data_IF_598421599409
#
_entry.id   IF_598421599409
#
_cell.length_a   1.000
_cell.length_b   1.000
_cell.length_c   1.000
_cell.angle_alpha   90.00
_cell.angle_beta   90.00
_cell.angle_gamma   90.00
#
_symmetry.space_group_name_H-M   'P 1'
#
loop_
_entity.id
_entity.type
_entity.pdbx_description
1 polymer ?
#
# COMPACT_ATOMS: atom_id res chain seq x y z
N UNK A 1 -103.67 -69.38 -19.93
CA UNK A 1 -102.72 -68.45 -21.15
C UNK A 1 -103.45 -66.94 -20.74
N UNK A 2 -104.94 -66.57 -20.36
CA UNK A 2 -105.04 -65.25 -20.10
C UNK A 2 -104.78 -64.56 -19.08
N UNK A 3 -104.87 -65.52 -17.98
CA UNK A 3 -104.79 -65.00 -16.78
C UNK A 3 -103.41 -65.37 -16.13
N UNK A 4 -102.17 -65.97 -17.10
CA UNK A 4 -101.25 -65.30 -16.70
C UNK A 4 -100.37 -64.24 -17.58
N UNK A 5 -101.34 -63.57 -18.51
CA UNK A 5 -101.15 -62.80 -19.13
C UNK A 5 -101.51 -61.30 -18.59
N UNK A 6 -102.10 -61.32 -18.43
CA UNK A 6 -103.07 -60.71 -17.09
C UNK A 6 -102.01 -60.13 -15.65
N UNK A 7 -101.81 -61.39 -15.62
CA UNK A 7 -100.65 -61.14 -14.30
C UNK A 7 -99.40 -60.50 -14.62
N UNK A 8 -99.06 -61.08 -15.47
CA UNK A 8 -97.48 -60.03 -16.14
C UNK A 8 -98.02 -58.71 -16.58
N UNK A 9 -99.17 -58.10 -17.26
CA UNK A 9 -99.06 -57.23 -17.74
C UNK A 9 -99.57 -56.40 -16.15
N UNK A 10 -99.95 -56.87 -15.15
CA UNK A 10 -99.94 -56.05 -13.58
C UNK A 10 -98.75 -55.99 -12.80
N UNK A 11 -97.84 -56.82 -13.44
CA UNK A 11 -96.43 -56.91 -12.93
C UNK A 11 -95.31 -55.82 -13.57
N UNK A 12 -95.45 -55.64 -14.73
CA UNK A 12 -94.59 -54.88 -15.63
C UNK A 12 -94.51 -53.89 -15.07
N UNK A 13 -95.23 -52.79 -14.32
CA UNK A 13 -95.27 -51.23 -13.66
C UNK A 13 -94.16 -51.35 -12.45
N UNK A 14 -94.52 -52.79 -11.37
CA UNK A 14 -92.81 -53.28 -10.53
C UNK A 14 -91.87 -53.55 -11.27
N UNK A 15 -91.96 -54.27 -12.63
CA UNK A 15 -91.02 -54.52 -13.21
C UNK A 15 -89.89 -53.33 -13.70
N UNK A 16 -90.73 -52.37 -14.22
CA UNK A 16 -89.81 -50.71 -14.80
C UNK A 16 -89.65 -50.33 -13.48
N UNK A 17 -90.21 -50.10 -12.35
CA UNK A 17 -89.96 -49.10 -11.39
C UNK A 17 -88.50 -49.90 -10.46
N UNK A 18 -88.36 -51.13 -10.91
CA UNK A 18 -87.07 -51.57 -10.27
C UNK A 18 -86.38 -51.94 -11.41
N UNK A 19 -86.54 -51.32 -12.77
CA UNK A 19 -85.03 -50.88 -13.35
C UNK A 19 -84.51 -49.81 -13.21
N UNK A 20 -85.88 -49.14 -13.11
CA UNK A 20 -85.61 -47.46 -13.02
C UNK A 20 -84.59 -46.80 -11.49
N UNK A 21 -85.08 -48.03 -10.13
CA UNK A 21 -83.77 -47.52 -9.13
C UNK A 21 -82.43 -48.41 -9.53
N UNK A 22 -82.37 -49.30 -9.92
CA UNK A 22 -81.58 -49.55 -10.81
C UNK A 22 -80.81 -48.78 -11.35
N UNK A 23 -81.00 -48.52 -12.17
CA UNK A 23 -80.34 -46.57 -13.02
C UNK A 23 -79.93 -45.61 -12.35
N UNK A 24 -80.68 -45.27 -11.27
CA UNK A 24 -80.00 -44.15 -10.44
C UNK A 24 -79.60 -44.72 -9.17
N UNK A 25 -79.24 -45.93 -9.05
CA UNK A 25 -78.46 -46.41 -8.06
C UNK A 25 -77.04 -46.59 -8.35
N UNK A 26 -76.90 -46.54 -10.13
CA UNK A 26 -75.70 -46.60 -10.63
C UNK A 26 -75.04 -45.18 -10.91
N UNK A 27 -76.25 -43.90 -11.52
CA UNK A 27 -75.82 -42.95 -11.97
C UNK A 27 -75.73 -42.06 -10.48
N UNK A 28 -75.92 -42.29 -9.13
CA UNK A 28 -75.29 -42.53 -7.99
C UNK A 28 -74.13 -42.69 -7.55
N UNK A 29 -73.64 -43.67 -7.94
CA UNK A 29 -72.14 -44.28 -8.18
C UNK A 29 -71.28 -43.69 -9.04
N UNK A 30 -72.01 -43.32 -9.79
CA UNK A 30 -70.89 -42.78 -10.94
C UNK A 30 -71.20 -41.01 -10.72
N UNK A 31 -72.08 -40.82 -10.12
CA UNK A 31 -71.25 -39.21 -9.56
C UNK A 31 -70.67 -39.08 -8.30
N UNK A 32 -71.11 -40.31 -7.99
CA UNK A 32 -69.63 -39.99 -6.60
C UNK A 32 -68.40 -40.16 -6.59
N UNK A 33 -68.35 -41.26 -7.55
CA UNK A 33 -66.93 -41.52 -8.72
C UNK A 33 -66.48 -40.52 -9.43
N UNK A 34 -66.92 -39.22 -9.68
CA UNK A 34 -66.82 -38.03 -10.59
C UNK A 34 -66.35 -37.38 -9.68
N UNK A 35 -66.79 -36.65 -8.68
CA UNK A 35 -66.48 -36.29 -7.54
C UNK A 35 -65.65 -36.74 -6.64
N UNK A 36 -64.96 -37.72 -6.33
CA UNK A 36 -63.86 -38.43 -6.00
C UNK A 36 -62.89 -37.94 -6.61
N UNK A 37 -62.68 -38.30 -7.80
CA UNK A 37 -62.15 -37.73 -8.95
C UNK A 37 -61.80 -36.22 -9.06
N UNK A 38 -62.74 -35.53 -8.75
CA UNK A 38 -62.92 -33.83 -8.85
C UNK A 38 -62.03 -33.73 -7.51
N UNK A 39 -62.22 -33.90 -6.48
CA UNK A 39 -61.49 -34.01 -5.51
C UNK A 39 -60.48 -34.10 -4.91
N UNK A 40 -59.90 -35.14 -6.04
CA UNK A 40 -58.59 -35.94 -5.80
C UNK A 40 -58.02 -34.51 -6.53
N UNK A 41 -57.97 -34.08 -7.78
CA UNK A 41 -57.46 -33.18 -8.37
C UNK A 41 -57.52 -32.05 -7.89
N UNK A 42 -58.22 -31.10 -7.40
CA UNK A 42 -58.95 -30.14 -6.51
C UNK A 42 -57.16 -29.95 -5.64
N UNK A 43 -57.26 -31.16 -4.53
CA UNK A 43 -56.45 -30.74 -3.50
C UNK A 43 -54.84 -31.08 -4.13
N UNK A 44 -55.20 -32.08 -5.19
CA UNK A 44 -53.65 -31.91 -5.59
C UNK A 44 -53.25 -30.55 -6.34
N UNK A 45 -54.09 -29.70 -7.04
CA UNK A 45 -53.77 -28.88 -7.36
C UNK A 45 -53.62 -27.90 -6.21
N UNK A 46 -54.17 -27.72 -5.06
CA UNK A 46 -54.11 -26.62 -4.05
C UNK A 46 -52.55 -27.23 -3.35
N UNK A 47 -52.22 -28.12 -3.45
CA UNK A 47 -51.47 -28.92 -2.51
C UNK A 47 -50.22 -28.47 -3.64
N UNK A 48 -49.98 -28.51 -4.92
CA UNK A 48 -49.01 -27.90 -5.70
C UNK A 48 -48.84 -26.36 -5.47
N UNK A 49 -50.15 -25.77 -5.48
CA UNK A 49 -49.94 -24.23 -5.18
C UNK A 49 -49.30 -23.83 -3.81
N UNK A 50 -49.44 -24.65 -2.55
CA UNK A 50 -48.94 -24.27 -1.28
C UNK A 50 -47.35 -24.68 -1.38
N UNK A 51 -46.71 -25.57 -2.37
CA UNK A 51 -45.48 -26.25 -2.17
C UNK A 51 -44.64 -24.64 -2.86
N UNK A 52 -45.64 -24.16 -3.94
CA UNK A 52 -44.99 -23.31 -5.11
C UNK A 52 -44.94 -22.12 -4.28
N UNK A 53 -45.93 -21.58 -3.29
CA UNK A 53 -45.71 -20.10 -2.45
C UNK A 53 -44.80 -20.37 -1.43
N UNK A 54 -44.75 -21.84 -0.94
CA UNK A 54 -43.79 -21.63 0.35
C UNK A 54 -42.20 -21.64 -0.11
N UNK A 55 -42.62 -21.94 -1.19
CA UNK A 55 -40.52 -21.80 -1.98
C UNK A 55 -40.46 -20.63 -2.19
N UNK A 56 -41.47 -20.02 -3.25
CA UNK A 56 -41.37 -18.28 -2.88
C UNK A 56 -40.88 -17.47 -1.71
N UNK A 57 -41.58 -18.31 -0.78
CA UNK A 57 -41.65 -17.45 0.52
C UNK A 57 -40.37 -17.74 1.29
N UNK A 58 -39.76 -18.90 0.90
CA UNK A 58 -38.28 -19.12 1.28
C UNK A 58 -37.29 -18.24 0.55
N UNK A 59 -37.44 -18.23 -0.45
CA UNK A 59 -36.05 -17.25 -1.81
C UNK A 59 -36.07 -16.18 -1.22
N UNK A 60 -37.44 -15.44 -0.73
CA UNK A 60 -37.33 -14.46 -0.22
C UNK A 60 -37.05 -13.73 1.06
N UNK A 61 -36.91 -14.69 2.10
CA UNK A 61 -36.35 -14.33 3.09
C UNK A 61 -34.86 -14.90 2.77
N UNK A 62 -34.44 -16.18 2.11
CA UNK A 62 -33.23 -15.69 1.61
C UNK A 62 -32.38 -14.81 0.82
N UNK A 63 -33.67 -13.95 0.29
CA UNK A 63 -32.77 -12.52 -0.12
C UNK A 63 -32.83 -11.46 1.31
N UNK A 64 -33.49 -11.49 2.10
CA UNK A 64 -33.47 -10.61 3.24
C UNK A 64 -32.39 -10.80 4.07
N UNK A 65 -32.04 -12.47 4.13
CA UNK A 65 -30.74 -12.62 4.89
C UNK A 65 -29.54 -12.27 3.79
N UNK A 66 -29.47 -12.61 2.40
CA UNK A 66 -28.20 -11.58 1.98
C UNK A 66 -28.25 -10.44 2.08
N UNK A 67 -29.18 -10.11 1.96
CA UNK A 67 -29.50 -8.29 1.63
C UNK A 67 -28.78 -7.64 3.25
N UNK A 68 -29.33 -8.38 3.90
CA UNK A 68 -28.80 -7.86 5.62
C UNK A 68 -26.90 -8.31 5.94
N UNK A 69 -26.85 -9.75 5.38
CA UNK A 69 -25.41 -9.86 5.58
C UNK A 69 -24.70 -8.94 4.80
N UNK A 70 -25.09 -8.64 3.70
CA UNK A 70 -24.41 -8.15 2.51
C UNK A 70 -24.18 -6.12 2.92
N UNK A 71 -25.22 -5.73 3.91
CA UNK A 71 -25.03 -4.86 4.62
C UNK A 71 -23.67 -4.69 5.68
N UNK A 72 -23.67 -5.49 6.62
CA UNK A 72 -22.62 -5.78 7.36
C UNK A 72 -21.37 -5.80 6.67
N UNK A 73 -21.06 -6.96 5.86
CA UNK A 73 -19.77 -6.91 5.54
C UNK A 73 -19.33 -5.67 4.61
N UNK A 74 -17.77 -6.05 4.96
CA UNK A 74 -16.63 -4.94 5.13
C UNK A 74 -15.43 -5.84 3.98
N UNK A 75 -16.01 -6.85 4.08
CA UNK A 75 -14.68 -7.88 3.44
C UNK A 75 -14.74 -8.25 2.39
N UNK A 76 -13.67 -8.17 1.38
CA UNK A 76 -13.71 -8.01 0.05
C UNK A 76 -14.20 -10.29 -0.36
N UNK A 77 -13.19 -10.72 0.63
CA UNK A 77 -13.56 -11.89 0.13
C UNK A 77 -14.46 -13.12 0.41
N UNK A 78 -15.74 -12.09 1.11
CA UNK A 78 -16.99 -12.37 1.73
C UNK A 78 -18.30 -12.11 0.72
N UNK A 79 -17.66 -10.79 0.06
CA UNK A 79 -18.29 -10.62 -0.98
C UNK A 79 -18.46 -11.23 -2.54
N UNK A 80 -16.91 -11.80 -2.83
CA UNK A 80 -17.01 -12.70 -4.04
C UNK A 80 -17.16 -14.30 -3.62
N UNK A 81 -17.20 -14.57 -2.02
CA UNK A 81 -17.95 -15.93 -1.91
C UNK A 81 -19.28 -15.75 -2.17
N UNK A 82 -20.43 -14.37 -1.91
CA UNK A 82 -21.75 -14.35 -2.36
C UNK A 82 -22.04 -14.18 -3.75
N UNK A 83 -20.93 -13.24 -4.71
CA UNK A 83 -21.11 -13.42 -5.63
C UNK A 83 -21.07 -14.66 -6.76
N UNK A 84 -20.01 -15.40 -5.93
CA UNK A 84 -19.66 -16.71 -7.32
C UNK A 84 -20.40 -18.40 -6.23
N UNK A 85 -20.96 -18.27 -5.53
CA UNK A 85 -21.29 -19.16 -4.27
C UNK A 85 -22.83 -19.30 -4.70
N UNK A 86 -23.66 -18.08 -3.44
CA UNK A 86 -24.71 -17.77 -2.93
C UNK A 86 -25.84 -17.43 -4.47
N UNK A 87 -24.85 -16.12 -5.30
CA UNK A 87 -26.31 -15.57 -6.08
C UNK A 87 -26.67 -16.96 -7.38
N UNK A 88 -25.70 -17.54 -7.31
CA UNK A 88 -25.32 -19.09 -8.74
C UNK A 88 -26.58 -19.53 -8.56
N UNK A 89 -26.48 -20.02 -7.14
CA UNK A 89 -27.42 -21.09 -6.36
C UNK A 89 -28.61 -20.44 -6.07
N UNK A 90 -29.00 -19.50 -6.25
CA UNK A 90 -30.39 -18.58 -5.94
C UNK A 90 -30.97 -18.38 -7.21
N UNK A 91 -30.00 -17.80 -8.61
CA UNK A 91 -30.63 -18.01 -9.60
C UNK A 91 -30.94 -19.37 -9.91
N UNK A 92 -30.73 -20.39 -9.67
CA UNK A 92 -30.86 -22.17 -10.22
C UNK A 92 -32.25 -22.13 -9.36
N UNK A 93 -32.05 -21.66 -7.94
CA UNK A 93 -33.56 -22.20 -7.84
C UNK A 93 -34.54 -21.55 -7.87
N UNK A 94 -34.54 -19.91 -8.69
CA UNK A 94 -35.54 -19.47 -9.22
C UNK A 94 -35.77 -19.77 -10.71
N UNK A 95 -35.13 -20.36 -11.10
CA UNK A 95 -35.15 -20.87 -12.55
C UNK A 95 -35.77 -22.19 -12.28
N UNK A 96 -35.57 -23.02 -11.29
CA UNK A 96 -36.54 -24.24 -11.03
C UNK A 96 -37.81 -23.44 -10.61
N UNK A 97 -37.61 -22.53 -9.75
CA UNK A 97 -39.57 -21.98 -9.22
C UNK A 97 -39.96 -21.72 -10.56
N UNK A 98 -39.54 -21.41 -11.21
CA UNK A 98 -39.68 -20.53 -12.65
C UNK A 98 -40.59 -21.97 -13.34
N UNK A 99 -39.53 -22.39 -13.69
CA UNK A 99 -40.11 -23.64 -14.85
C UNK A 99 -41.26 -24.54 -13.56
N UNK A 100 -41.24 -24.69 -12.46
CA UNK A 100 -42.69 -25.45 -11.82
C UNK A 100 -44.02 -24.72 -11.71
N UNK A 101 -43.71 -23.24 -12.13
CA UNK A 101 -44.83 -22.15 -11.84
C UNK A 101 -45.33 -22.05 -13.51
N UNK A 102 -44.74 -22.53 -14.48
CA UNK A 102 -45.00 -22.17 -15.87
C UNK A 102 -45.92 -24.17 -16.15
N UNK A 103 -45.00 -25.14 -15.78
CA UNK A 103 -45.77 -26.03 -15.88
C UNK A 103 -47.12 -26.36 -15.03
N UNK A 104 -47.31 -26.08 -13.86
CA UNK A 104 -48.72 -26.02 -13.31
C UNK A 104 -49.47 -24.87 -13.90
N UNK A 105 -49.03 -23.83 -14.60
CA UNK A 105 -49.69 -23.08 -15.26
C UNK A 105 -50.31 -23.85 -16.50
N UNK A 106 -50.03 -24.40 -17.46
CA UNK A 106 -49.94 -25.50 -18.34
C UNK A 106 -50.97 -26.73 -17.90
N UNK A 107 -51.19 -26.83 -17.21
CA UNK A 107 -51.77 -28.09 -16.40
C UNK A 107 -53.05 -28.04 -15.42
N UNK A 108 -53.08 -26.80 -14.76
CA UNK A 108 -54.20 -26.25 -13.99
C UNK A 108 -55.46 -26.33 -14.52
N UNK A 109 -56.51 -26.37 -14.03
CA UNK A 109 -57.84 -25.98 -14.00
C UNK A 109 -59.01 -25.52 -13.22
N UNK A 110 -58.61 -25.98 -11.44
CA UNK A 110 -59.45 -25.70 -10.86
C UNK A 110 -59.17 -24.63 -9.95
N UNK A 111 -57.69 -24.41 -9.78
CA UNK A 111 -57.30 -23.48 -8.57
C UNK A 111 -56.33 -22.55 -9.25
N UNK A 112 -56.90 -21.33 -8.47
CA UNK A 112 -56.62 -19.89 -9.24
C UNK A 112 -55.06 -19.41 -9.06
N UNK A 113 -53.90 -19.43 -9.42
CA UNK A 113 -52.55 -19.11 -9.40
C UNK A 113 -52.76 -18.05 -9.02
N UNK A 114 -51.95 -17.81 -7.54
CA UNK A 114 -51.30 -16.61 -6.58
C UNK A 114 -50.02 -17.08 -6.53
N UNK A 115 -49.07 -16.87 -7.02
CA UNK A 115 -47.37 -16.93 -6.62
C UNK A 115 -47.05 -15.66 -5.62
N UNK A 116 -47.13 -15.63 -4.56
CA UNK A 116 -46.29 -14.42 -3.71
C UNK A 116 -45.32 -14.72 -2.61
N UNK A 117 -44.24 -14.43 -3.05
CA UNK A 117 -44.06 -13.51 -4.03
C UNK A 117 -43.76 -13.59 -4.97
N UNK A 118 -44.41 -13.06 -6.39
CA UNK A 118 -44.22 -13.12 -7.81
C UNK A 118 -42.56 -13.43 -8.22
N UNK A 119 -42.32 -14.66 -9.14
CA UNK A 119 -41.09 -14.95 -9.52
C UNK A 119 -40.25 -13.77 -10.39
N UNK A 120 -41.06 -13.13 -10.96
CA UNK A 120 -40.46 -11.62 -11.75
C UNK A 120 -39.89 -10.69 -10.59
N UNK A 121 -40.45 -10.29 -9.12
CA UNK A 121 -40.12 -9.66 -8.16
C UNK A 121 -38.85 -10.19 -7.61
N UNK A 122 -38.59 -11.56 -7.49
CA UNK A 122 -37.48 -12.32 -7.35
C UNK A 122 -36.38 -12.09 -8.20
N UNK A 123 -36.34 -12.03 -9.86
CA UNK A 123 -35.46 -11.80 -10.25
C UNK A 123 -35.13 -10.34 -10.22
N UNK A 124 -36.06 -9.78 -10.34
CA UNK A 124 -35.70 -8.12 -10.03
C UNK A 124 -34.71 -8.08 -8.79
N UNK A 125 -34.97 -8.33 -7.20
CA UNK A 125 -34.26 -8.60 -6.26
C UNK A 125 -33.00 -9.19 -6.17
N UNK A 126 -32.81 -10.40 -7.18
CA UNK A 126 -31.34 -11.08 -7.69
C UNK A 126 -30.06 -9.73 -8.53
N UNK A 127 -31.17 -9.34 -9.72
CA UNK A 127 -30.37 -8.24 -10.07
C UNK A 127 -30.01 -7.05 -9.00
N UNK A 128 -30.56 -6.43 -8.16
CA UNK A 128 -30.33 -5.88 -7.22
C UNK A 128 -29.29 -5.97 -6.60
N UNK A 129 -29.14 -7.43 -6.08
CA UNK A 129 -27.83 -7.82 -5.27
C UNK A 129 -26.79 -8.09 -6.47
N UNK A 130 -26.88 -8.49 -7.30
CA UNK A 130 -25.71 -8.24 -8.02
C UNK A 130 -25.22 -6.69 -8.43
N UNK A 131 -26.18 -5.79 -8.85
CA UNK A 131 -25.59 -4.37 -9.07
C UNK A 131 -24.76 -4.03 -7.18
N UNK A 132 -25.00 -4.24 -6.36
CA UNK A 132 -24.88 -3.49 -5.40
C UNK A 132 -23.55 -4.36 -4.65
N UNK A 133 -23.49 -5.69 -5.36
CA UNK A 133 -22.31 -6.13 -4.42
C UNK A 133 -21.21 -5.97 -5.52
N UNK A 134 -21.58 -5.70 -6.62
CA UNK A 134 -20.89 -5.17 -7.80
C UNK A 134 -20.03 -3.80 -7.26
N UNK A 135 -20.83 -2.74 -6.82
CA UNK A 135 -20.66 -1.47 -6.62
C UNK A 135 -20.07 -1.71 -5.08
N UNK A 136 -20.35 -2.93 -3.92
CA UNK A 136 -19.62 -2.72 -2.71
C UNK A 136 -17.73 -2.99 -2.87
N UNK A 137 -17.50 -4.37 -4.24
CA UNK A 137 -16.19 -4.56 -4.66
C UNK A 137 -15.76 -3.21 -5.28
N UNK A 138 -16.17 -2.86 -5.93
CA UNK A 138 -15.58 -1.05 -6.89
C UNK A 138 -15.37 -0.08 -5.83
N UNK A 139 -16.27 0.24 -4.85
CA UNK A 139 -15.56 1.09 -3.60
C UNK A 139 -14.44 0.40 -2.71
N UNK A 140 -14.43 -1.10 -2.45
CA UNK A 140 -13.60 -1.75 -1.44
C UNK A 140 -12.36 -1.23 -2.54
N UNK A 141 -12.25 -1.74 -3.67
CA UNK A 141 -10.99 -1.91 -4.27
C UNK A 141 -10.31 -0.30 -4.35
N UNK A 142 -11.72 0.66 -4.79
CA UNK A 142 -10.78 2.06 -4.82
C UNK A 142 -10.47 2.80 -2.86
N UNK A 143 -11.12 1.92 -2.08
CA UNK A 143 -10.68 2.40 -0.89
C UNK A 143 -9.22 1.76 -0.94
N UNK A 144 -9.25 0.62 -0.72
CA UNK A 144 -7.44 0.32 -0.94
C UNK A 144 -6.83 1.30 -1.38
N UNK A 145 -6.93 1.02 -2.83
CA UNK A 145 -6.06 1.89 -3.66
C UNK A 145 -6.13 3.24 -3.07
N UNK A 146 -6.76 4.23 -2.91
CA UNK A 146 -6.11 5.47 -1.93
C UNK A 146 -5.75 4.87 -0.67
N UNK A 147 -6.15 4.15 0.05
CA UNK A 147 -4.95 3.82 1.28
C UNK A 147 -3.11 3.72 1.27
N UNK A 148 -3.33 2.50 0.14
CA UNK A 148 -1.71 2.73 -0.50
C UNK A 148 -1.62 3.75 -1.48
N UNK A 149 -2.00 4.64 -1.35
CA UNK A 149 -1.29 5.86 -2.33
C UNK A 149 -1.24 7.04 -0.98
N UNK A 150 -2.18 7.18 -0.23
CA UNK A 150 -1.55 7.97 1.23
C UNK A 150 -0.54 7.12 1.94
N UNK A 151 -0.16 5.82 2.20
CA UNK A 151 1.02 5.01 2.45
C UNK A 151 2.04 5.43 1.99
N UNK A 152 2.01 5.59 0.32
CA UNK A 152 2.79 5.98 -0.49
C UNK A 152 3.27 7.55 -0.27
N UNK A 153 2.58 8.44 -0.30
CA UNK A 153 2.53 9.87 0.38
C UNK A 153 3.35 9.97 1.58
N UNK A 154 3.32 9.41 2.78
CA UNK A 154 3.75 9.31 3.87
C UNK A 154 5.46 8.63 3.71
N UNK A 155 5.58 7.54 2.89
CA UNK A 155 6.89 7.32 3.00
C UNK A 155 7.68 8.31 1.69
N UNK A 156 6.92 8.87 0.66
CA UNK A 156 7.79 10.42 0.33
C UNK A 156 7.87 11.34 1.53
N UNK A 157 7.25 11.75 2.24
CA UNK A 157 6.99 12.62 2.93
C UNK A 157 8.84 12.32 4.11
N UNK A 158 8.01 11.06 4.41
CA UNK A 158 9.53 10.36 5.35
C UNK A 158 10.86 10.69 4.14
N UNK A 159 11.08 10.22 3.77
CA UNK A 159 12.26 10.46 2.77
C UNK A 159 12.51 11.83 2.40
N UNK A 160 11.56 12.40 2.61
CA UNK A 160 12.07 14.18 2.10
C UNK A 160 12.90 14.84 3.50
N UNK A 161 11.89 13.96 4.70
CA UNK A 161 13.07 14.08 6.46
C UNK A 161 14.00 13.80 6.80
N UNK A 162 14.56 12.87 6.37
CA UNK A 162 15.83 11.56 6.67
C UNK A 162 16.66 11.81 5.63
N UNK A 163 18.02 11.35 5.41
CA UNK A 163 18.87 11.05 4.67
C UNK A 163 17.99 10.11 3.74
N UNK A 164 18.23 10.08 1.97
CA UNK A 164 17.26 9.85 1.41
C UNK A 164 18.25 7.97 1.17
N UNK A 165 17.71 6.65 1.35
CA UNK A 165 17.95 5.53 1.13
C UNK A 165 17.87 5.28 -0.28
N UNK A 166 18.31 4.61 -1.07
CA UNK A 166 18.60 4.28 -2.86
C UNK A 166 17.90 3.13 -2.81
N UNK A 167 18.14 2.05 -1.79
CA UNK A 167 17.16 1.01 -1.40
C UNK A 167 15.69 1.09 -1.18
N UNK A 168 15.17 2.49 -0.09
CA UNK A 168 13.54 2.63 -0.23
C UNK A 168 13.13 3.26 -1.40
N UNK A 169 14.01 4.20 -2.26
CA UNK A 169 13.53 4.79 -3.59
C UNK A 169 13.24 4.01 -4.41
N UNK A 170 13.80 2.95 -4.43
CA UNK A 170 13.94 1.93 -6.03
C UNK A 170 12.50 1.16 -5.57
N UNK A 171 12.16 0.70 -4.20
CA UNK A 171 11.25 0.43 -3.78
C UNK A 171 9.60 1.15 -4.20
N UNK A 172 10.16 2.00 -3.38
CA UNK A 172 8.70 3.26 -4.41
C UNK A 172 8.30 3.01 -5.56
N UNK A 173 9.76 3.40 -6.41
CA UNK A 173 9.54 3.42 -7.91
C UNK A 173 8.87 2.10 -8.09
N UNK A 174 8.90 1.11 -8.06
CA UNK A 174 8.58 -0.57 -7.97
C UNK A 174 7.16 -0.48 -7.49
N UNK A 175 6.81 -0.05 -6.73
CA UNK A 175 5.22 0.15 -6.15
C UNK A 175 4.12 1.13 -6.89
N UNK A 176 5.14 2.39 -7.24
CA UNK A 176 3.89 3.20 -8.55
C UNK A 176 4.17 3.14 -9.54
N UNK A 177 5.14 2.19 -9.69
CA UNK A 177 4.86 1.15 -11.06
C UNK A 177 3.38 0.13 -11.44
N UNK A 178 3.24 -0.50 -10.57
CA UNK A 178 2.16 -1.09 -9.72
C UNK A 178 0.77 -0.23 -9.73
N UNK A 179 0.75 1.25 -9.95
CA UNK A 179 -0.47 1.66 -10.52
C UNK A 179 -0.81 2.26 -11.72
N UNK A 180 -2.00 2.64 -12.16
CA UNK A 180 -2.29 2.96 -13.02
C UNK A 180 -1.77 4.42 -13.47
N UNK A 181 -1.22 4.72 -14.90
CA UNK A 181 -0.45 6.09 -15.07
C UNK A 181 -1.21 7.13 -15.34
N UNK A 182 -2.77 6.48 -15.40
CA UNK A 182 -3.51 7.53 -15.68
C UNK A 182 -4.22 8.27 -14.49
N UNK A 183 -3.68 8.12 -13.46
CA UNK A 183 -4.14 8.70 -12.20
C UNK A 183 -3.50 9.91 -11.83
N UNK A 184 -3.52 11.06 -11.64
CA UNK A 184 -3.35 12.50 -11.38
C UNK A 184 -2.51 11.87 -10.06
N UNK A 185 -2.83 11.41 -9.16
CA UNK A 185 -2.44 11.34 -7.48
C UNK A 185 -0.80 10.70 -8.31
N UNK A 186 -1.08 9.39 -9.04
CA UNK A 186 0.14 8.45 -9.03
C UNK A 186 1.57 9.60 -9.68
N UNK A 187 0.77 10.39 -10.44
CA UNK A 187 1.44 11.03 -11.10
C UNK A 187 2.45 12.39 -10.64
N UNK A 188 1.77 12.97 -9.85
CA UNK A 188 2.10 13.50 -8.76
C UNK A 188 3.32 13.28 -7.84
N UNK A 189 2.98 11.77 -7.20
CA UNK A 189 3.67 11.31 -6.32
C UNK A 189 5.12 10.51 -7.16
N UNK A 190 4.84 10.39 -8.82
CA UNK A 190 5.71 9.62 -9.62
C UNK A 190 7.11 11.32 -9.66
N UNK A 191 6.56 12.29 -10.01
CA UNK A 191 7.19 13.63 -10.10
C UNK A 191 7.80 14.08 -9.10
N UNK A 192 7.33 13.77 -8.00
CA UNK A 192 8.18 14.34 -6.72
C UNK A 192 9.57 13.07 -6.54
N UNK A 193 9.04 11.84 -6.19
CA UNK A 193 9.98 10.69 -6.30
C UNK A 193 11.10 11.08 -7.67
N UNK A 194 11.11 11.41 -8.21
CA UNK A 194 11.89 11.86 -9.49
C UNK A 194 12.95 13.09 -9.09
N UNK A 195 12.09 14.16 -8.48
CA UNK A 195 12.73 15.11 -8.22
C UNK A 195 13.40 15.21 -6.86
N UNK A 196 13.12 14.10 -5.86
CA UNK A 196 14.26 13.40 -4.71
C UNK A 196 15.12 12.97 -5.45
N UNK A 197 15.34 12.01 -6.45
CA UNK A 197 16.16 11.62 -7.06
C UNK A 197 16.66 12.44 -7.85
N UNK A 198 16.62 13.62 -8.18
CA UNK A 198 17.36 14.56 -9.17
C UNK A 198 18.40 15.37 -7.74
N UNK A 199 17.36 15.39 -7.04
CA UNK A 199 18.13 16.50 -5.47
C UNK A 199 19.44 15.14 -5.03
N UNK A 200 19.47 14.15 -4.46
CA UNK A 200 19.88 13.36 -4.22
C UNK A 200 21.20 13.57 -4.92
N UNK A 201 21.05 12.89 -6.51
CA UNK A 201 22.01 13.03 -7.30
C UNK A 201 23.14 14.48 -7.28
N UNK A 202 22.41 14.97 -7.49
CA UNK A 202 23.06 16.77 -7.06
C UNK A 202 23.95 17.43 -6.09
N UNK A 203 23.04 16.27 -5.10
CA UNK A 203 23.92 16.31 -3.11
C UNK A 203 25.29 15.41 -3.60
N UNK A 204 25.13 14.14 -4.10
CA UNK A 204 25.96 12.86 -4.35
C UNK A 204 27.28 13.43 -5.18
N UNK A 205 26.96 14.31 -5.91
CA UNK A 205 27.95 15.36 -7.31
C UNK A 205 28.57 15.85 -6.26
N UNK A 206 27.94 16.85 -5.00
CA UNK A 206 28.23 17.80 -4.73
C UNK A 206 29.55 17.34 -3.99
N UNK A 207 29.11 16.51 -2.73
CA UNK A 207 29.87 15.66 -1.49
C UNK A 207 31.28 14.91 -2.75
N UNK A 208 31.07 14.43 -3.75
CA UNK A 208 32.27 13.89 -4.63
C UNK A 208 32.87 15.55 -4.54
N UNK A 209 32.98 16.31 -5.10
CA UNK A 209 33.88 17.94 -5.64
C UNK A 209 34.13 18.14 -4.46
N UNK A 210 33.73 17.77 -3.16
CA UNK A 210 33.76 18.61 -1.67
C UNK A 210 34.90 17.49 -1.22
N UNK A 211 34.66 16.28 -1.56
CA UNK A 211 35.95 15.21 -1.15
C UNK A 211 37.05 15.51 -1.61
N UNK A 212 36.75 15.42 -3.05
CA UNK A 212 38.04 15.88 -3.53
C UNK A 212 38.65 17.29 -3.58
N UNK A 213 38.24 18.38 -3.17
CA UNK A 213 38.76 19.12 -2.59
C UNK A 213 39.71 18.74 -1.31
N UNK A 214 38.72 17.92 -0.36
CA UNK A 214 39.69 17.68 0.83
C UNK A 214 40.75 16.61 0.15
N UNK A 215 40.51 15.47 -0.37
CA UNK A 215 41.89 15.31 -0.69
C UNK A 215 43.05 15.67 -1.11
N UNK A 216 43.08 16.80 -1.39
CA UNK A 216 43.96 17.94 -1.99
C UNK A 216 44.49 18.75 -0.95
N UNK A 217 43.72 18.76 -0.02
CA UNK A 217 44.37 19.49 0.85
C UNK A 217 44.73 18.55 1.83
N UNK A 218 44.54 17.10 2.07
CA UNK A 218 45.11 16.29 3.01
C UNK A 218 46.43 15.86 2.19
N UNK A 219 46.69 15.85 1.13
CA UNK A 219 47.52 15.19 0.15
C UNK A 219 48.96 17.05 0.29
N UNK A 220 48.53 18.01 0.58
CA UNK A 220 49.15 19.39 0.75
C UNK A 220 49.49 19.40 2.06
N UNK A 221 48.80 18.63 3.24
CA UNK A 221 49.39 17.81 4.70
C UNK A 221 50.54 17.26 4.82
N UNK A 222 49.99 16.00 4.07
CA UNK A 222 51.48 14.96 4.15
C UNK A 222 52.65 15.49 3.44
N UNK A 223 52.78 16.65 2.33
CA UNK A 223 53.47 17.42 2.01
C UNK A 223 54.27 18.30 2.67
N UNK A 224 53.76 18.99 3.78
CA UNK A 224 54.00 19.96 4.67
C UNK A 224 54.51 19.21 6.18
N UNK A 225 54.21 17.74 6.29
CA UNK A 225 54.73 16.86 7.56
C UNK A 225 56.41 16.74 7.20
N UNK A 226 56.12 16.29 5.65
CA UNK A 226 57.96 16.11 5.12
C UNK A 226 58.49 17.47 4.99
N UNK A 227 58.27 17.98 4.42
CA UNK A 227 58.89 19.71 5.02
C UNK A 227 59.12 20.08 6.18
N UNK A 228 58.13 19.67 7.38
CA UNK A 228 58.67 20.04 8.35
C UNK A 228 59.80 18.97 9.39
N UNK A 229 59.79 17.41 8.73
CA UNK A 229 60.74 17.05 9.04
C UNK A 229 62.32 17.28 8.31
N UNK A 230 62.05 18.00 7.20
CA UNK A 230 63.57 18.09 6.36
C UNK A 230 63.78 19.29 7.09
N UNK A 231 62.99 20.21 7.17
CA UNK A 231 63.56 21.59 8.52
C UNK A 231 64.24 21.35 9.46
N UNK A 232 64.23 20.35 10.30
CA UNK A 232 64.88 20.26 11.26
C UNK A 232 65.70 19.65 10.58
N UNK A 233 66.78 19.32 9.61
CA UNK A 233 68.27 18.84 8.81
C UNK A 233 68.58 19.85 8.51
N UNK A 234 68.31 21.08 8.62
CA UNK A 234 68.76 22.13 7.97
C UNK A 234 69.96 22.29 9.06
N UNK A 235 70.76 23.29 8.48
CA UNK A 235 72.46 23.26 9.35
C UNK A 235 72.48 24.40 9.36
N UNK A 236 71.84 25.28 9.72
CA UNK A 236 71.61 26.64 10.15
C UNK A 236 70.60 27.19 11.14
N UNK A 237 70.28 27.68 12.16
CA UNK A 237 69.30 28.26 12.94
C UNK A 237 68.68 29.16 12.02
N UNK A 238 69.08 30.29 11.54
CA UNK A 238 68.09 31.22 10.93
C UNK A 238 67.56 30.30 9.45
N UNK A 239 68.16 29.46 9.18
CA UNK A 239 67.70 28.40 8.01
C UNK A 239 66.29 27.69 8.34
N UNK A 240 66.41 27.41 9.91
CA UNK A 240 65.32 26.66 10.52
C UNK A 240 64.29 27.40 10.88
N UNK A 241 64.14 28.69 11.26
CA UNK A 241 63.23 29.55 11.85
C UNK A 241 62.80 29.96 10.15
N UNK A 242 63.04 30.02 9.46
CA UNK A 242 62.67 30.24 7.93
C UNK A 242 62.09 29.42 7.28
N UNK A 243 62.51 27.91 7.78
CA UNK A 243 61.91 27.01 7.13
C UNK A 243 60.65 26.78 7.95
N UNK A 244 60.55 26.79 9.25
CA UNK A 244 59.08 26.67 10.09
C UNK A 244 57.95 27.43 10.26
N UNK A 245 59.07 28.81 10.21
CA UNK A 245 57.77 29.71 9.17
C UNK A 245 57.07 29.66 7.85
N UNK A 246 57.42 29.17 7.03
CA UNK A 246 56.92 28.74 6.01
C UNK A 246 55.85 27.65 6.23
N UNK A 247 56.27 26.87 6.69
CA UNK A 247 55.37 25.42 7.22
C UNK A 247 54.22 25.61 8.09
N UNK A 248 54.64 27.00 9.16
CA UNK A 248 53.39 27.49 9.64
C UNK A 248 52.29 28.00 9.11
N UNK A 249 53.07 29.11 8.05
CA UNK A 249 52.11 30.39 7.38
C UNK A 249 50.77 29.19 6.32
N UNK A 250 51.39 28.01 5.69
CA UNK A 250 50.92 27.08 4.78
C UNK A 250 49.60 26.49 5.47
N UNK A 251 50.44 26.00 6.64
CA UNK A 251 49.66 25.05 7.24
C UNK A 251 48.15 25.86 8.42
N UNK A 252 48.68 26.94 8.30
CA UNK A 252 47.16 28.63 8.48
C UNK A 252 46.54 28.32 6.90
N UNK A 253 47.05 28.90 6.44
CA UNK A 253 46.40 28.75 4.97
C UNK A 253 45.52 27.33 4.55
N UNK A 254 45.80 26.14 4.79
CA UNK A 254 45.10 24.84 5.15
C UNK A 254 43.72 24.80 5.72
N UNK A 255 43.82 25.17 7.46
CA UNK A 255 42.91 25.34 8.14
C UNK A 255 42.12 26.25 7.81
N UNK A 256 42.13 27.47 6.93
CA UNK A 256 41.25 28.19 6.68
C UNK A 256 40.30 27.58 5.19
N UNK A 257 41.04 26.68 4.69
CA UNK A 257 40.53 26.53 3.63
C UNK A 257 39.52 25.15 4.21
N UNK A 258 40.09 24.37 5.22
CA UNK A 258 39.21 22.99 5.58
C UNK A 258 37.84 24.13 6.34
N UNK A 259 38.26 25.25 7.00
CA UNK A 259 37.39 26.12 7.78
C UNK A 259 36.09 26.24 6.86
N UNK A 260 36.88 26.54 5.76
CA UNK A 260 35.70 27.01 4.88
C UNK A 260 34.85 25.93 4.12
N UNK A 261 35.27 24.52 4.02
CA UNK A 261 34.43 23.46 3.64
C UNK A 261 33.73 23.01 5.10
N UNK A 262 33.98 23.16 5.92
CA UNK A 262 33.24 23.18 7.18
C UNK A 262 31.80 23.72 7.03
N UNK A 263 32.14 24.93 6.43
CA UNK A 263 30.55 26.09 6.32
C UNK A 263 30.33 25.63 4.94
N UNK A 264 31.22 25.51 3.93
CA UNK A 264 30.03 24.71 3.04
C UNK A 264 28.97 23.22 3.46
N UNK A 265 29.96 22.34 3.80
CA UNK A 265 29.03 21.45 4.28
C UNK A 265 27.92 21.62 5.10
N UNK A 266 27.45 22.62 6.32
CA UNK A 266 26.78 22.66 7.17
C UNK A 266 25.60 23.44 6.31
N UNK A 267 26.18 24.70 5.23
CA UNK A 267 25.08 24.88 4.47
C UNK A 267 23.99 24.01 3.68
N UNK A 268 25.00 22.83 2.94
CA UNK A 268 24.30 21.90 2.42
C UNK A 268 23.76 20.77 2.94
N UNK A 269 23.42 20.58 4.19
CA UNK A 269 23.04 19.53 5.35
C UNK A 269 24.26 18.19 5.14
N UNK A 270 25.07 18.46 4.89
CA UNK A 270 26.12 17.35 5.07
C UNK A 270 26.86 17.98 6.21
N UNK A 271 26.91 15.70 7.09
CA UNK A 271 27.68 16.01 8.30
C UNK A 271 28.90 15.80 8.18
N UNK A 272 29.53 16.91 9.16
CA UNK A 272 30.93 17.56 8.62
C UNK A 272 31.67 17.22 9.26
N UNK A 273 31.65 15.49 10.22
CA UNK A 273 31.91 14.79 11.65
C UNK A 273 33.96 14.52 10.81
N UNK A 274 33.55 14.29 9.72
CA UNK A 274 35.23 13.82 9.07
C UNK A 274 36.02 15.54 8.96
N UNK A 275 35.21 16.04 8.30
CA UNK A 275 36.23 17.61 8.73
C UNK A 275 36.11 17.98 9.81
N UNK A 276 36.22 18.28 11.05
CA UNK A 276 35.87 18.71 12.01
C UNK A 276 37.45 18.05 12.91
N UNK A 277 37.66 16.36 13.08
CA UNK A 277 38.74 15.58 13.36
C UNK A 277 39.79 16.24 12.54
N UNK A 278 40.20 16.38 10.92
CA UNK A 278 41.18 16.67 10.37
C UNK A 278 41.57 18.00 10.38
N UNK A 279 40.56 18.98 11.05
CA UNK A 279 40.48 20.48 11.51
C UNK A 279 41.29 20.76 12.80
N UNK A 280 41.10 19.99 13.68
CA UNK A 280 41.86 19.59 14.89
C UNK A 280 43.14 19.52 14.60
N UNK A 281 43.12 18.19 14.00
CA UNK A 281 45.06 17.35 13.47
C UNK A 281 45.69 18.75 12.96
N UNK A 282 45.22 19.69 12.43
CA UNK A 282 46.18 20.70 11.50
C UNK A 282 46.59 22.17 12.35
N UNK A 283 45.63 21.92 12.91
CA UNK A 283 45.38 23.48 14.18
C UNK A 283 46.42 23.04 15.21
N UNK A 284 46.72 21.39 15.80
CA UNK A 284 47.63 21.39 16.77
C UNK A 284 49.14 20.89 15.54
N UNK A 285 49.38 20.60 14.98
CA UNK A 285 50.41 20.39 14.17
C UNK A 285 50.95 22.14 13.56
N UNK A 286 49.84 23.21 13.71
CA UNK A 286 50.55 24.61 13.26
C UNK A 286 51.31 24.87 14.87
N UNK A 287 50.10 24.57 15.90
CA UNK A 287 50.63 25.01 17.04
C UNK A 287 52.16 24.41 17.85
N UNK A 288 52.42 22.69 17.05
CA UNK A 288 53.98 22.43 17.59
C UNK A 288 54.82 23.44 16.41
N UNK A 289 54.40 24.04 15.59
CA UNK A 289 55.94 24.79 13.86
C UNK A 289 55.85 26.27 15.02
N UNK A 290 54.94 26.67 15.67
CA UNK A 290 54.73 27.87 15.61
C UNK A 290 55.43 27.97 17.73
N UNK A 291 55.27 27.04 18.45
CA UNK A 291 56.13 27.05 19.82
C UNK A 291 57.50 26.35 19.10
N UNK A 292 58.27 25.16 17.99
CA UNK A 292 59.23 25.16 17.61
C UNK A 292 60.24 26.83 16.82
N UNK A 293 58.94 27.35 16.42
CA UNK A 293 59.47 28.72 15.57
C UNK A 293 60.07 29.87 17.18
N UNK A 294 59.20 29.87 17.88
CA UNK A 294 59.40 30.78 19.19
C UNK A 294 60.71 30.39 19.73
N UNK A 295 61.28 28.66 20.06
CA UNK A 295 62.27 28.40 20.72
C UNK A 295 63.17 28.88 19.98
N UNK A 296 63.54 29.01 18.49
CA UNK A 296 64.60 29.00 17.87
C UNK A 296 64.77 30.40 17.43
N UNK A 297 63.84 31.21 17.87
CA UNK A 297 64.12 33.11 17.65
C UNK A 297 64.60 33.14 19.10
N UNK A 298 64.13 32.27 19.83
CA UNK A 298 64.89 32.84 21.18
C UNK A 298 66.29 32.13 21.39
N UNK A 299 66.82 31.47 20.67
CA UNK A 299 67.97 30.47 20.88
C UNK A 299 68.64 31.63 20.49
N UNK A 300 68.13 32.16 18.82
CA UNK A 300 68.73 32.99 17.81
C UNK A 300 69.46 34.71 18.73
N UNK A 301 68.61 35.31 19.41
CA UNK A 301 68.20 36.35 20.69
C UNK A 301 69.92 35.69 21.87
N UNK A 302 69.10 34.97 22.31
CA UNK A 302 70.54 34.79 23.31
C UNK A 302 71.60 34.16 22.51
N UNK A 303 71.94 33.73 21.31
CA UNK A 303 73.48 33.73 20.61
C UNK A 303 73.67 35.15 20.48
N UNK A 304 73.24 35.91 19.83
CA UNK A 304 73.35 37.49 19.32
C UNK A 304 73.54 38.88 20.61
N UNK A 305 72.58 37.88 21.93
CA UNK A 305 73.26 38.58 23.26
C UNK A 305 74.59 37.96 23.51
N UNK A 306 74.89 36.64 23.94
CA UNK A 306 76.33 36.14 23.80
C UNK A 306 77.59 36.78 22.98
N UNK A 307 76.76 36.92 21.62
CA UNK A 307 78.06 36.87 20.99
C UNK A 307 78.49 38.93 20.87
N UNK A 308 77.25 39.40 21.15
CA UNK A 308 77.39 41.04 21.61
C UNK A 308 78.19 41.50 22.77
N UNK A 309 77.95 40.31 24.01
CA UNK A 309 78.64 40.41 24.98
C UNK A 309 80.40 40.31 24.72
N UNK A 310 80.47 39.14 23.94
CA UNK A 310 81.58 38.69 23.30
C UNK A 310 82.50 39.71 22.63
N UNK A 311 82.02 40.44 21.70
CA UNK A 311 82.38 41.45 20.73
C UNK A 311 83.32 42.96 21.94
N UNK A 312 82.35 42.69 23.05
CA UNK A 312 82.38 43.81 23.98
C UNK A 312 83.33 43.82 24.68
N UNK A 313 83.50 42.54 25.04
CA UNK A 313 84.48 42.23 25.82
C UNK A 313 86.10 41.99 25.48
N UNK A 314 85.79 41.98 23.99
CA UNK A 314 86.80 41.33 22.93
C UNK A 314 87.48 42.87 22.84
N UNK A 315 86.85 44.14 22.42
CA UNK A 315 86.80 45.06 22.09
C UNK A 315 87.29 45.88 23.52
N UNK A 316 87.02 45.65 24.53
CA UNK A 316 87.63 46.41 25.89
C UNK A 316 89.19 45.59 25.87
N UNK A 317 89.13 44.31 25.85
CA UNK A 317 90.88 43.46 26.03
C UNK A 317 91.57 44.35 24.86
N UNK A 318 91.06 44.40 23.67
CA UNK A 318 91.84 45.33 22.60
C UNK A 318 92.32 46.62 23.03
N UNK A 319 90.91 47.37 23.39
CA UNK A 319 91.54 48.57 24.37
C UNK A 319 92.44 48.56 25.48
N UNK A 320 93.11 47.25 26.44
CA UNK A 320 93.59 47.29 27.43
C UNK A 320 95.09 47.20 26.82
N UNK A 321 95.15 46.47 25.10
CA UNK A 321 96.51 46.01 25.23
C UNK A 321 97.41 47.07 24.20
N UNK A 322 96.72 48.25 23.61
CA UNK A 322 97.39 49.82 22.85
C UNK A 322 97.72 50.68 24.32
#
# INVERSE_FOLDING_TARGET
MANLQKLCEQLAPLEIAYADVRFYDVDVEQTEQQYEGLMSLLNKELHDEKILNESAAQLAAEFELLHSKLIDTSVCYELDEILNYHLPSLQAQIQLLEDKNDDTKRNRIHVDRKCEPTVELLKKQLKQLYVLINVKLDTAARIEKDEKIAALKMTVENLRSKTCDEEELVKLEEQLQQFSVEDENVQTLAADVKKLRADKNAQMEYLKVLNDKFEKLRIRMKTLQKCKDDAHSVSTIDEKCNAFESVYNEACEILLSINELINESTVHNIDPVFFVSEYEHVKDFAKDCKVKMFLLNFILIVIERKMRKYIISYNILIYCIV
#
